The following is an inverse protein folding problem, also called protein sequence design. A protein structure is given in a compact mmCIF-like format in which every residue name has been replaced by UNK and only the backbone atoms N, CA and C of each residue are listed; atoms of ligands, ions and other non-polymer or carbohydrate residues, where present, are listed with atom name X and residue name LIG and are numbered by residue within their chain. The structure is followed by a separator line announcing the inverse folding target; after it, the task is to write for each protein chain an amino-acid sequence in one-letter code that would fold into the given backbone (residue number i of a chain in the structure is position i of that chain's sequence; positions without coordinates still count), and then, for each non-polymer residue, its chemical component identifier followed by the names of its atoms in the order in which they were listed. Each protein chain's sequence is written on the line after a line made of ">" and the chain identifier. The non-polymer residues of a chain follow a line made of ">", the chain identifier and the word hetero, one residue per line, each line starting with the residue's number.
data_IF_507171954815
#
_entry.id   IF_507171954815
#
_cell.length_a   1.000
_cell.length_b   1.000
_cell.length_c   1.000
_cell.angle_alpha   90.00
_cell.angle_beta   90.00
_cell.angle_gamma   90.00
#
_symmetry.space_group_name_H-M   'P 1'
#
loop_
_entity.id
_entity.type
_entity.pdbx_description
1 polymer ?
#
# COMPACT_ATOMS: atom_id res chain seq x y z
N UNK A 1 10.01 -16.89 21.13
CA UNK A 1 9.20 -15.63 21.65
C UNK A 1 8.44 -15.99 20.26
N UNK A 2 7.11 -15.63 20.66
CA UNK A 2 6.03 -15.98 19.46
C UNK A 2 6.17 -14.40 18.70
N UNK A 3 6.61 -14.33 17.48
CA UNK A 3 6.39 -12.89 16.92
C UNK A 3 4.42 -12.73 17.36
N UNK A 4 4.47 -11.27 17.79
CA UNK A 4 3.05 -10.73 17.53
C UNK A 4 2.84 -10.37 15.55
N UNK A 5 2.22 -11.63 15.10
CA UNK A 5 1.40 -11.07 13.63
C UNK A 5 0.76 -10.35 13.97
N UNK A 6 -0.08 -9.11 12.83
CA UNK A 6 -1.02 -8.62 12.79
C UNK A 6 -2.01 -9.90 12.34
N UNK A 7 -3.52 -9.49 13.02
CA UNK A 7 -4.39 -10.05 12.29
C UNK A 7 -4.49 -10.45 10.58
N UNK A 8 -5.48 -11.22 10.33
CA UNK A 8 -5.56 -11.08 8.90
C UNK A 8 -6.63 -9.81 8.69
N UNK A 9 -5.72 -9.19 7.62
CA UNK A 9 -6.65 -7.93 6.68
C UNK A 9 -8.50 -8.64 5.97
N UNK A 10 -9.09 -8.26 6.51
CA UNK A 10 -10.39 -8.48 5.33
C UNK A 10 -10.68 -6.82 4.94
N UNK A 11 -10.80 -6.04 5.87
CA UNK A 11 -11.40 -4.61 5.66
C UNK A 11 -11.30 -3.96 6.93
N UNK A 12 -11.32 -2.50 6.99
CA UNK A 12 -10.95 -1.59 8.27
C UNK A 12 -10.28 -0.81 7.51
N UNK A 13 -8.96 -0.06 8.83
CA UNK A 13 -8.31 0.90 8.51
C UNK A 13 -7.06 0.43 7.95
N UNK A 14 -6.68 0.61 6.99
CA UNK A 14 -5.71 -0.07 5.97
C UNK A 14 -4.38 0.60 6.22
N UNK A 15 -4.66 1.55 6.22
CA UNK A 15 -2.56 2.48 6.55
C UNK A 15 -2.28 2.02 7.98
N UNK A 16 -3.52 1.92 9.06
CA UNK A 16 -2.93 1.70 10.22
C UNK A 16 -3.05 -0.08 10.33
N UNK A 17 -3.02 -0.67 9.69
CA UNK A 17 -2.61 -2.21 9.60
C UNK A 17 -1.78 -2.37 8.57
N UNK A 18 -0.72 -1.68 7.64
CA UNK A 18 -0.02 -1.38 6.51
C UNK A 18 1.51 -0.97 8.08
N UNK A 19 0.84 0.19 8.71
CA UNK A 19 1.87 0.78 9.81
C UNK A 19 2.41 -0.57 11.15
N UNK A 20 1.17 -1.27 11.28
CA UNK A 20 1.42 -2.53 12.44
C UNK A 20 2.50 -3.63 11.46
N UNK A 21 2.13 -3.94 10.19
CA UNK A 21 2.49 -4.97 9.63
C UNK A 21 3.91 -4.49 9.18
N UNK A 22 4.55 -3.15 8.43
CA UNK A 22 5.98 -2.49 8.28
C UNK A 22 6.90 -3.19 10.00
N UNK A 23 5.96 -2.41 11.02
CA UNK A 23 6.48 -2.63 11.89
C UNK A 23 7.26 -3.86 12.44
N UNK A 24 6.19 -4.69 12.53
CA UNK A 24 6.60 -6.28 12.58
C UNK A 24 7.73 -6.95 12.09
N UNK A 25 7.81 -6.29 10.59
CA UNK A 25 8.25 -6.74 9.76
C UNK A 25 9.69 -6.21 9.43
N UNK A 26 10.11 -5.39 9.68
CA UNK A 26 11.36 -4.64 10.37
C UNK A 26 12.21 -4.93 11.84
N UNK A 27 10.98 -5.36 12.75
CA UNK A 27 11.18 -6.27 14.09
C UNK A 27 12.01 -7.63 13.65
N UNK A 28 11.36 -7.88 12.54
CA UNK A 28 11.97 -9.22 12.44
C UNK A 28 12.88 -9.35 11.17
N UNK A 29 13.37 -8.60 10.63
CA UNK A 29 14.55 -8.20 9.74
C UNK A 29 13.86 -8.91 8.50
N UNK A 30 12.56 -9.23 8.32
CA UNK A 30 12.56 -9.20 6.77
C UNK A 30 12.36 -7.60 5.71
N UNK A 31 13.00 -7.47 4.99
CA UNK A 31 13.22 -6.80 4.47
C UNK A 31 13.15 -7.39 2.54
N UNK A 32 13.20 -6.36 1.84
CA UNK A 32 13.04 -6.46 0.43
C UNK A 32 11.52 -6.76 -0.15
N UNK A 33 10.88 -5.95 -1.05
CA UNK A 33 10.02 -5.94 -1.67
C UNK A 33 9.16 -7.38 -1.79
N UNK A 34 10.03 -8.57 -2.78
CA UNK A 34 9.51 -10.07 -2.73
C UNK A 34 9.31 -10.14 -1.50
N UNK A 35 10.02 -10.39 -0.45
CA UNK A 35 9.61 -10.89 1.16
C UNK A 35 8.63 -10.00 1.44
N UNK A 36 8.10 -9.37 1.59
CA UNK A 36 7.35 -8.19 2.28
C UNK A 36 6.11 -8.57 1.48
N UNK A 37 6.05 -8.11 -0.11
CA UNK A 37 4.95 -9.16 -0.75
C UNK A 37 4.53 -10.63 -0.65
N UNK A 38 5.10 -11.26 -0.25
CA UNK A 38 4.66 -12.63 0.34
C UNK A 38 3.86 -12.85 1.83
N UNK A 39 4.31 -12.10 2.61
CA UNK A 39 4.32 -12.20 3.92
C UNK A 39 3.31 -11.34 3.89
N UNK A 40 2.55 -10.13 2.93
CA UNK A 40 1.64 -9.28 3.01
C UNK A 40 0.67 -10.16 2.07
N UNK A 41 0.81 -10.53 1.19
CA UNK A 41 -0.57 -12.20 0.43
C UNK A 41 -0.87 -12.39 1.76
N UNK A 42 -0.19 -13.47 2.27
CA UNK A 42 -0.57 -14.40 3.20
C UNK A 42 -1.12 -14.19 4.51
N UNK A 43 -1.31 -12.86 4.85
CA UNK A 43 -2.02 -11.97 5.33
C UNK A 43 -3.70 -11.64 5.13
N UNK A 44 -3.59 -10.98 3.49
CA UNK A 44 -4.66 -10.86 3.14
C UNK A 44 -6.19 -12.13 3.19
N UNK A 45 -6.97 -11.47 3.18
CA UNK A 45 -8.17 -12.12 2.75
C UNK A 45 -9.51 -11.31 2.26
N UNK A 46 -10.59 -12.17 1.82
CA UNK A 46 -11.77 -11.29 1.33
C UNK A 46 -11.40 -10.24 -0.05
N UNK A 47 -11.89 -8.88 -0.34
CA UNK A 47 -11.72 -7.68 -1.10
C UNK A 47 -10.00 -7.57 -0.75
N UNK A 48 -9.40 -7.42 0.23
CA UNK A 48 -7.95 -7.28 0.13
C UNK A 48 -7.29 -8.55 -0.64
N UNK A 49 -7.91 -9.65 -0.58
CA UNK A 49 -6.92 -10.99 -1.37
C UNK A 49 -7.15 -10.65 -2.53
N UNK A 50 -8.09 -10.18 -2.93
CA UNK A 50 -8.92 -9.83 -4.43
C UNK A 50 -8.25 -8.86 -4.78
N UNK A 51 -8.01 -7.59 -4.15
CA UNK A 51 -7.05 -6.33 -4.72
C UNK A 51 -5.45 -6.94 -4.77
N UNK A 52 -5.26 -7.58 -3.76
CA UNK A 52 -3.29 -8.47 -4.09
C UNK A 52 -3.87 -9.40 -5.48
N UNK A 53 -4.71 -10.05 -5.93
CA UNK A 53 -4.69 -11.80 -6.55
C UNK A 53 -4.87 -10.63 -8.39
N UNK A 54 -5.07 -9.50 -7.98
CA UNK A 54 -5.57 -8.37 -9.34
C UNK A 54 -3.89 -7.79 -9.99
N UNK A 55 -3.57 -7.56 -8.83
CA UNK A 55 -2.45 -6.81 -8.75
C UNK A 55 -0.85 -7.68 -9.07
N UNK A 56 -1.20 -8.92 -8.19
CA UNK A 56 -0.22 -10.19 -8.83
C UNK A 56 -0.11 -10.29 -10.32
N UNK A 57 -1.83 -10.52 -10.76
CA UNK A 57 -2.39 -10.96 -12.41
C UNK A 57 -1.62 -10.10 -13.18
N UNK A 58 -1.62 -8.39 -13.02
CA UNK A 58 -1.02 -7.42 -14.01
C UNK A 58 0.49 -7.59 -13.96
N UNK A 59 1.25 -8.29 -13.26
CA UNK A 59 2.80 -8.17 -13.46
C UNK A 59 3.46 -7.00 -12.64
N UNK A 60 2.73 -6.19 -11.73
CA UNK A 60 2.98 -5.44 -11.17
C UNK A 60 3.90 -5.73 -9.80
N UNK A 61 3.18 -6.97 -9.50
CA UNK A 61 3.74 -8.00 -8.26
C UNK A 61 4.95 -8.11 -7.84
N UNK A 62 5.98 -7.20 -8.01
CA UNK A 62 7.71 -7.10 -7.68
C UNK A 62 7.60 -6.10 -6.33
N UNK A 63 6.77 -5.18 -6.90
CA UNK A 63 6.88 -3.90 -5.63
C UNK A 63 6.12 -3.70 -4.72
N UNK A 64 6.28 -3.58 -3.82
CA UNK A 64 5.85 -3.62 -1.91
C UNK A 64 4.83 -2.24 -2.28
N UNK A 65 5.59 -1.39 -2.59
CA UNK A 65 4.91 0.32 -2.81
C UNK A 65 3.46 0.24 -4.04
N UNK A 66 3.60 -0.17 -4.91
CA UNK A 66 2.28 -0.48 -5.52
C UNK A 66 1.77 -1.20 -5.00
N UNK A 67 1.75 -2.45 -4.55
CA UNK A 67 0.44 -3.29 -3.59
C UNK A 67 0.06 -2.23 -2.76
N UNK A 68 1.22 -1.68 -1.92
CA UNK A 68 0.79 -0.60 -0.80
C UNK A 68 -0.10 0.38 -0.83
N UNK A 69 0.03 0.94 -2.45
CA UNK A 69 -0.40 1.39 -2.79
C UNK A 69 -2.12 1.35 -3.55
N UNK A 70 -2.07 0.17 -4.07
CA UNK A 70 -3.15 -0.63 -4.38
C UNK A 70 -4.27 -0.71 -2.97
N UNK A 71 -3.65 -1.38 -1.87
CA UNK A 71 -4.62 -1.41 -1.05
C UNK A 71 -5.02 -0.40 -0.55
N UNK A 72 -4.08 0.59 -0.21
CA UNK A 72 -4.83 2.04 -0.05
C UNK A 72 -5.27 2.52 -0.47
N UNK A 73 -5.61 2.47 -1.66
CA UNK A 73 -6.42 3.12 -2.93
C UNK A 73 -7.84 2.06 -2.90
N UNK A 74 -8.04 1.07 -2.43
CA UNK A 74 -9.19 -0.21 -2.49
C UNK A 74 -9.93 0.37 -1.75
N UNK A 75 -9.22 0.40 -0.02
CA UNK A 75 -10.15 0.32 0.96
C UNK A 75 -10.02 2.33 1.86
N UNK A 76 -9.42 3.57 1.33
CA UNK A 76 -9.76 4.75 0.74
C UNK A 76 -11.21 5.25 0.99
N UNK A 77 -12.07 5.55 2.03
CA UNK A 77 -13.08 6.19 1.50
C UNK A 77 -13.30 7.08 0.57
N UNK A 78 -14.43 7.15 -0.48
CA UNK A 78 -14.85 7.86 -1.61
C UNK A 78 -13.87 9.26 -1.36
N UNK A 79 -14.16 9.66 -0.52
CA UNK A 79 -14.34 11.07 -0.03
C UNK A 79 -12.39 11.63 0.39
N UNK A 80 -11.50 10.39 0.89
CA UNK A 80 -10.35 10.31 0.90
C UNK A 80 -9.25 10.12 -0.61
N UNK A 81 -10.47 9.36 -1.30
CA UNK A 81 -9.54 8.93 -3.00
C UNK A 81 -9.81 10.52 -3.72
N UNK A 82 -10.78 11.13 -3.41
CA UNK A 82 -11.25 12.16 -4.45
C UNK A 82 -10.50 13.84 -4.14
N UNK A 83 -9.71 13.49 -2.79
CA UNK A 83 -8.97 14.28 -1.84
C UNK A 83 -7.84 13.67 -2.32
N UNK A 84 -6.77 12.83 -2.52
CA UNK A 84 -6.01 12.30 -2.75
C UNK A 84 -5.48 12.31 -4.07
N UNK A 85 -6.38 12.49 -5.21
CA UNK A 85 -6.06 12.79 -6.56
C UNK A 85 -6.30 14.08 -6.54
N UNK A 86 -7.07 14.88 -5.83
CA UNK A 86 -6.78 16.45 -6.11
C UNK A 86 -5.96 16.98 -5.69
N UNK A 87 -5.03 16.58 -4.22
CA UNK A 87 -3.68 16.03 -3.53
C UNK A 87 -2.21 16.01 -5.03
N UNK A 88 -3.21 14.98 -5.68
CA UNK A 88 -2.00 14.38 -6.64
C UNK A 88 -1.73 15.53 -8.12
N UNK A 89 -2.77 15.98 -7.93
CA UNK A 89 -3.21 17.22 -9.40
C UNK A 89 -2.52 18.01 -8.76
N UNK A 90 -2.72 18.52 -7.83
CA UNK A 90 -2.03 19.69 -7.62
C UNK A 90 -0.59 19.70 -7.01
N UNK A 91 -0.05 18.67 -7.02
CA UNK A 91 1.40 18.32 -6.61
C UNK A 91 2.11 18.08 -7.99
N UNK A 92 1.70 17.70 -9.72
CA UNK A 92 2.12 17.98 -10.48
C UNK A 92 1.93 19.04 -11.32
N UNK A 93 0.83 19.61 -10.60
CA UNK A 93 0.71 20.96 -10.80
C UNK A 93 1.84 22.19 -11.05
N UNK A 94 2.33 21.91 -9.19
CA UNK A 94 2.78 22.76 -9.12
C UNK A 94 4.89 22.24 -9.08
N UNK A 95 4.57 20.90 -9.98
CA UNK A 95 6.25 20.63 -10.29
C UNK A 95 6.17 21.10 -11.44
N UNK A 96 5.37 21.10 -12.20
CA UNK A 96 5.36 21.90 -13.80
C UNK A 96 5.25 23.40 -14.13
N UNK A 97 5.44 24.03 -12.52
CA UNK A 97 5.47 25.48 -12.62
C UNK A 97 7.63 25.35 -12.34
N UNK A 98 8.29 25.19 -13.11
CA UNK A 98 9.18 25.76 -12.64
C UNK A 98 9.47 26.93 -14.09
N UNK A 99 9.45 27.78 -13.50
CA UNK A 99 9.49 29.03 -14.73
C UNK A 99 10.92 29.07 -14.84
N UNK A 100 11.31 28.75 -16.07
CA UNK A 100 12.57 29.01 -17.13
C UNK A 100 12.71 30.71 -16.49
N UNK A 101 13.88 30.75 -15.85
CA UNK A 101 14.85 32.11 -15.78
C UNK A 101 14.11 33.06 -16.69
N UNK A 102 13.66 34.18 -16.72
CA UNK A 102 14.16 35.20 -17.70
C UNK A 102 14.57 36.62 -16.61
#
# INVERSE_FOLDING_TARGET
>A
MKVPWPNAFADGDVEKWIRDFELITSCNGIKGSAHLVTVLGALLSGRARAAYDLNWESNQALDYENLRAALVAEFSEEGDREKAMNWFYAAEYNRSEDPLVH
#
